data_IF_968041309851
#
_entry.id   IF_968041309851
#
_cell.length_a   1.000
_cell.length_b   1.000
_cell.length_c   1.000
_cell.angle_alpha   90.00
_cell.angle_beta   90.00
_cell.angle_gamma   90.00
#
_symmetry.space_group_name_H-M   'P 1'
#
loop_
_entity.id
_entity.type
_entity.pdbx_description
1 polymer ?
#
# COMPACT_ATOMS: atom_id res chain seq x y z
N UNK A 1 18.30 2.33 -2.35
CA UNK A 1 17.77 3.00 -1.09
C UNK A 1 16.86 3.98 -1.56
N UNK A 2 15.41 3.91 -0.91
CA UNK A 2 14.11 4.65 -1.13
C UNK A 2 14.64 6.33 -0.84
N UNK A 3 14.52 6.74 -1.51
CA UNK A 3 15.17 8.54 -1.08
C UNK A 3 13.84 9.03 -0.12
N UNK A 4 12.73 8.56 -0.15
CA UNK A 4 11.33 8.49 0.75
C UNK A 4 11.79 8.14 2.02
N UNK A 5 12.39 6.91 2.65
CA UNK A 5 12.72 6.81 3.41
C UNK A 5 13.88 7.30 4.58
N UNK A 6 15.01 8.09 3.64
CA UNK A 6 15.99 8.57 4.50
C UNK A 6 15.40 10.40 4.42
N UNK A 7 14.41 10.77 3.78
CA UNK A 7 13.38 12.07 3.65
C UNK A 7 12.74 11.99 4.84
N UNK A 8 12.41 10.30 5.45
CA UNK A 8 11.32 10.04 6.75
C UNK A 8 11.75 10.27 7.77
N UNK A 9 13.43 9.43 7.75
CA UNK A 9 13.77 8.75 9.09
C UNK A 9 15.52 9.06 9.66
N UNK A 10 16.19 10.46 9.33
CA UNK A 10 17.35 10.80 10.05
C UNK A 10 17.34 10.85 11.32
N UNK A 11 16.47 11.20 12.25
CA UNK A 11 16.22 11.64 13.48
C UNK A 11 14.84 11.16 13.97
N UNK A 12 15.16 10.65 15.37
CA UNK A 12 13.51 10.06 16.24
C UNK A 12 12.45 9.45 15.26
N UNK A 13 12.39 8.12 14.86
CA UNK A 13 11.44 7.65 14.03
C UNK A 13 9.83 8.13 14.02
N UNK A 14 9.67 9.39 15.06
CA UNK A 14 8.27 9.83 14.34
C UNK A 14 8.39 11.26 14.37
N UNK A 15 9.98 12.30 14.10
CA UNK A 15 9.77 13.62 14.00
C UNK A 15 9.15 14.13 12.53
N UNK A 16 8.74 13.09 11.55
CA UNK A 16 7.97 13.33 10.72
C UNK A 16 6.27 13.92 10.85
N UNK A 17 6.27 13.10 12.18
CA UNK A 17 4.39 13.47 12.52
C UNK A 17 4.89 14.90 13.12
N UNK A 18 5.52 15.07 13.93
CA UNK A 18 5.42 16.79 14.22
C UNK A 18 5.61 17.68 12.93
N UNK A 19 6.25 17.39 11.55
CA UNK A 19 6.39 18.15 10.74
C UNK A 19 5.17 17.46 9.58
N UNK A 20 3.77 16.82 10.03
CA UNK A 20 2.91 16.05 9.33
C UNK A 20 2.15 17.54 8.14
N UNK A 21 2.22 18.76 8.42
CA UNK A 21 1.84 19.81 7.78
C UNK A 21 3.16 20.00 6.55
N UNK A 22 4.30 19.72 6.78
CA UNK A 22 5.16 20.00 5.37
C UNK A 22 4.86 18.36 4.70
N UNK A 23 4.73 17.46 5.47
CA UNK A 23 4.68 15.79 4.26
C UNK A 23 3.13 16.48 3.67
N UNK A 24 2.23 17.03 3.68
CA UNK A 24 0.88 17.46 3.16
C UNK A 24 1.42 18.06 1.89
N UNK A 25 2.12 19.31 2.15
CA UNK A 25 2.81 19.77 1.05
C UNK A 25 3.86 18.75 -0.06
N UNK A 26 4.52 18.05 0.81
CA UNK A 26 5.54 17.32 -0.16
C UNK A 26 4.75 15.88 -1.15
N UNK A 27 3.90 15.91 -0.10
CA UNK A 27 2.74 14.21 -0.93
C UNK A 27 2.10 15.00 -2.25
N UNK A 28 1.73 16.32 -2.28
CA UNK A 28 0.93 16.95 -3.45
C UNK A 28 2.39 16.78 -4.21
N UNK A 29 3.52 17.54 -4.42
CA UNK A 29 4.51 17.62 -5.61
C UNK A 29 4.64 15.80 -5.80
N UNK A 30 4.86 14.93 -4.87
CA UNK A 30 5.17 13.61 -5.04
C UNK A 30 4.16 12.96 -5.57
N UNK A 31 2.73 13.24 -5.72
CA UNK A 31 1.93 12.41 -6.51
C UNK A 31 1.60 13.28 -7.63
N UNK A 32 2.10 14.56 -8.04
CA UNK A 32 2.11 15.17 -9.71
C UNK A 32 3.35 14.24 -10.46
N UNK A 33 4.73 14.27 -9.09
CA UNK A 33 5.21 13.86 -10.20
C UNK A 33 5.59 12.63 -10.72
N UNK A 34 4.50 11.23 -9.41
CA UNK A 34 4.34 10.05 -9.69
C UNK A 34 3.70 9.74 -11.15
N UNK A 35 2.38 10.66 -11.34
CA UNK A 35 1.25 11.13 -12.12
C UNK A 35 1.97 11.22 -13.90
N UNK A 36 2.69 12.49 -13.43
CA UNK A 36 3.83 13.03 -14.74
C UNK A 36 4.51 11.59 -15.36
N UNK A 37 5.12 10.49 -14.44
CA UNK A 37 6.50 9.89 -14.83
C UNK A 37 5.13 8.53 -15.27
N UNK A 38 4.23 8.38 -14.61
CA UNK A 38 3.49 7.40 -15.15
C UNK A 38 2.50 7.66 -16.90
N UNK A 39 2.55 9.11 -17.25
CA UNK A 39 2.02 9.60 -18.68
C UNK A 39 2.85 9.49 -19.38
N UNK A 40 4.38 9.14 -19.36
CA UNK A 40 5.53 8.90 -19.86
C UNK A 40 5.61 7.44 -19.75
N UNK A 41 5.01 6.19 -19.16
CA UNK A 41 5.23 4.91 -19.60
C UNK A 41 4.85 4.78 -21.26
N UNK A 42 5.65 4.21 -21.84
CA UNK A 42 5.72 3.93 -23.18
C UNK A 42 4.54 3.40 -23.85
N UNK A 43 3.60 3.16 -24.87
CA UNK A 43 2.31 2.50 -24.66
C UNK A 43 2.56 1.24 -24.88
N UNK A 44 3.57 0.69 -25.46
CA UNK A 44 4.19 -0.96 -25.51
C UNK A 44 3.94 -1.76 -24.17
N UNK A 45 4.09 -0.87 -22.71
CA UNK A 45 4.15 -1.45 -21.59
C UNK A 45 3.02 -0.79 -20.58
N UNK A 46 1.94 -0.11 -21.30
CA UNK A 46 0.60 0.27 -21.35
C UNK A 46 -0.10 -0.63 -21.14
N UNK A 47 -0.57 -1.73 -19.78
CA UNK A 47 -1.34 -2.43 -20.17
C UNK A 47 -3.13 -2.01 -20.23
N UNK A 48 -3.34 -0.27 -19.58
CA UNK A 48 -4.63 0.22 -20.54
C UNK A 48 -5.01 0.22 -21.96
N UNK A 49 -3.94 0.12 -22.84
CA UNK A 49 -3.62 0.34 -24.20
C UNK A 49 -3.00 -0.84 -24.40
N UNK A 50 -2.78 -2.24 -23.96
CA UNK A 50 -1.76 -3.35 -24.34
C UNK A 50 -3.06 -4.72 -25.16
N UNK A 51 -3.89 -4.67 -26.02
CA UNK A 51 -4.42 -6.14 -26.39
C UNK A 51 -3.40 -7.15 -26.33
N UNK A 52 -3.25 -7.75 -25.47
CA UNK A 52 -2.95 -9.08 -25.90
C UNK A 52 -1.55 -9.48 -25.43
N UNK A 53 -1.01 -8.40 -24.55
CA UNK A 53 0.49 -8.50 -23.93
C UNK A 53 0.17 -8.76 -22.53
N UNK A 54 0.38 -9.90 -21.75
CA UNK A 54 1.11 -10.59 -20.35
C UNK A 54 1.90 -10.22 -20.58
N UNK A 55 2.76 -8.79 -20.77
CA UNK A 55 4.74 -8.23 -20.64
C UNK A 55 4.31 -8.10 -18.84
N UNK A 56 4.77 -8.93 -18.02
CA UNK A 56 4.89 -9.15 -17.16
C UNK A 56 5.98 -7.63 -16.13
N UNK A 57 6.64 -7.51 -17.70
CA UNK A 57 7.22 -5.68 -17.69
C UNK A 57 6.08 -4.58 -17.22
N UNK A 58 5.07 -4.78 -17.52
CA UNK A 58 3.86 -3.79 -17.81
C UNK A 58 3.14 -3.44 -16.36
N UNK A 59 3.03 -5.05 -16.07
CA UNK A 59 2.85 -5.43 -15.00
C UNK A 59 3.59 -4.63 -13.36
N UNK A 60 4.65 -5.20 -13.71
CA UNK A 60 5.62 -4.55 -12.48
C UNK A 60 5.75 -3.13 -12.44
N UNK A 61 5.77 -2.52 -14.18
CA UNK A 61 5.82 -0.96 -14.39
C UNK A 61 4.58 -0.04 -13.08
N UNK A 62 3.64 -0.86 -13.49
CA UNK A 62 2.53 -0.30 -12.81
C UNK A 62 1.98 -0.28 -11.93
N UNK A 63 2.12 -1.66 -11.17
CA UNK A 63 2.35 -2.43 -9.75
C UNK A 63 3.34 -1.60 -8.71
N UNK A 64 4.15 -0.98 -10.00
CA UNK A 64 5.25 0.15 -9.48
C UNK A 64 4.93 1.39 -9.24
N UNK A 65 3.89 2.15 -10.11
CA UNK A 65 2.94 3.00 -10.03
C UNK A 65 2.02 3.40 -8.72
N UNK A 66 1.47 2.24 -8.83
CA UNK A 66 0.21 1.85 -7.68
C UNK A 66 0.96 2.27 -6.34
N UNK A 67 2.13 1.73 -6.24
CA UNK A 67 3.11 0.99 -4.98
C UNK A 67 3.68 2.69 -4.75
N UNK A 68 4.22 3.15 -5.37
CA UNK A 68 4.58 4.68 -4.97
C UNK A 68 3.91 5.78 -4.93
N UNK A 69 1.99 5.23 -5.06
CA UNK A 69 1.34 6.15 -4.65
C UNK A 69 1.22 6.05 -3.33
N UNK A 70 1.12 4.69 -3.24
CA UNK A 70 0.40 4.37 -1.77
C UNK A 70 1.30 4.30 -0.71
N UNK A 71 2.66 4.57 -0.62
CA UNK A 71 3.48 4.57 0.14
C UNK A 71 4.09 6.06 0.37
N UNK A 72 3.70 6.81 -0.41
CA UNK A 72 3.59 8.78 -0.27
C UNK A 72 2.62 9.15 0.92
N UNK A 73 1.37 8.03 0.91
CA UNK A 73 0.25 8.01 1.95
C UNK A 73 0.12 7.19 2.95
N UNK A 74 0.87 6.06 2.79
CA UNK A 74 1.19 5.76 4.45
C UNK A 74 1.12 6.64 5.30
N UNK A 75 2.09 7.61 5.20
CA UNK A 75 2.35 8.45 7.00
C UNK A 75 1.09 8.78 7.62
N UNK A 76 0.02 9.29 6.32
CA UNK A 76 -1.16 9.96 6.79
C UNK A 76 -2.50 8.90 7.09
N UNK A 77 -2.21 8.13 6.42
CA UNK A 77 -3.00 6.75 7.48
C UNK A 77 -2.33 6.43 8.77
N UNK A 78 -0.98 6.05 9.42
CA UNK A 78 -0.34 5.93 10.27
C UNK A 78 -0.85 7.33 11.24
N UNK A 79 -0.54 8.39 10.56
CA UNK A 79 -1.37 9.79 11.98
C UNK A 79 -2.67 9.49 12.08
N UNK A 80 -3.72 9.18 11.08
CA UNK A 80 -5.18 8.89 11.49
C UNK A 80 -5.51 7.71 12.42
N UNK A 81 -4.68 6.69 12.20
CA UNK A 81 -4.89 5.73 13.31
C UNK A 81 -4.46 5.87 14.78
N UNK A 82 -3.14 7.19 14.95
CA UNK A 82 -2.52 7.47 16.18
C UNK A 82 -2.97 8.74 16.75
N UNK A 83 -3.33 9.64 16.38
CA UNK A 83 -3.48 10.77 16.53
C UNK A 83 -4.95 11.31 17.59
N UNK A 84 -5.63 11.84 18.14
CA UNK A 84 -6.75 12.14 18.42
C UNK A 84 -7.95 12.69 17.17
N UNK A 85 -9.02 12.46 16.70
CA UNK A 85 -10.24 12.50 16.15
C UNK A 85 -10.26 14.04 15.82
N UNK A 86 -9.89 14.80 17.22
CA UNK A 86 -10.76 15.90 17.56
C UNK A 86 -9.33 17.09 17.12
N UNK A 87 -7.90 16.31 16.42
CA UNK A 87 -6.72 17.12 16.04
C UNK A 87 -7.24 17.93 14.95
N UNK A 88 -7.15 19.35 14.86
CA UNK A 88 -7.59 19.88 14.10
C UNK A 88 -6.96 19.87 12.38
N UNK A 89 -5.95 19.07 12.61
CA UNK A 89 -5.46 18.42 10.53
C UNK A 89 -5.70 18.01 10.14
N UNK A 90 -6.52 16.91 11.22
CA UNK A 90 -7.62 15.44 10.96
C UNK A 90 -8.35 15.89 9.54
N UNK A 91 -8.76 17.03 9.39
CA UNK A 91 -9.58 17.09 7.88
C UNK A 91 -9.10 16.69 7.06
N UNK A 92 -7.68 17.41 6.75
CA UNK A 92 -6.59 17.30 5.77
C UNK A 92 -6.02 16.13 5.80
N UNK A 93 -5.63 15.29 6.92
CA UNK A 93 -5.49 13.39 6.88
C UNK A 93 -6.50 12.97 6.46
N UNK A 94 -7.14 13.17 6.81
CA UNK A 94 -8.03 11.72 6.33
C UNK A 94 -8.35 11.20 4.77
N UNK A 95 -8.41 12.80 3.82
CA UNK A 95 -8.31 11.87 2.59
C UNK A 95 -7.20 11.28 2.07
N UNK A 96 -6.06 11.70 2.55
CA UNK A 96 -4.77 11.22 2.02
C UNK A 96 -4.45 9.85 3.03
N UNK A 97 -5.36 9.60 4.13
CA UNK A 97 -5.21 7.82 4.73
C UNK A 97 -6.48 7.35 3.72
N UNK A 98 -7.20 7.72 3.61
CA UNK A 98 -8.33 7.11 2.89
C UNK A 98 -8.28 6.59 1.59
N UNK A 99 -6.95 7.14 0.77
CA UNK A 99 -6.61 7.04 -0.39
C UNK A 99 -5.52 5.81 -0.21
N UNK A 100 -4.75 6.16 0.75
CA UNK A 100 -4.08 4.91 1.19
C UNK A 100 -4.37 3.75 0.73
N UNK A 101 -5.91 3.56 1.62
CA UNK A 101 -6.47 2.61 1.73
C UNK A 101 -7.07 2.24 0.69
N UNK A 102 -7.80 2.87 -0.32
CA UNK A 102 -8.05 2.51 -1.53
C UNK A 102 -7.15 1.85 -2.16
N UNK A 103 -5.90 2.50 -2.45
CA UNK A 103 -5.10 2.17 -3.34
C UNK A 103 -3.96 0.34 -2.90
N UNK A 104 -4.42 -0.06 -1.85
CA UNK A 104 -4.29 -1.00 -0.83
C UNK A 104 -5.44 -2.01 -1.78
N UNK A 105 -6.56 -1.85 -1.80
CA UNK A 105 -7.89 -2.62 -2.06
C UNK A 105 -7.18 -2.35 -3.53
N UNK A 106 -6.85 -1.40 -4.77
CA UNK A 106 -6.33 -1.28 -5.96
C UNK A 106 -5.43 -2.07 -6.25
N UNK A 107 -4.22 -2.22 -5.73
CA UNK A 107 -2.97 -3.13 -5.88
C UNK A 107 -3.71 -4.40 -5.68
N UNK A 108 -4.12 -5.31 -4.73
CA UNK A 108 -4.63 -6.43 -4.42
C UNK A 108 -5.04 -7.02 -5.57
N UNK A 109 -6.07 -6.32 -6.23
CA UNK A 109 -7.25 -6.61 -7.19
C UNK A 109 -6.49 -6.62 -8.29
N UNK A 110 -5.43 -6.16 -8.86
CA UNK A 110 -4.61 -6.42 -9.95
C UNK A 110 -3.48 -6.97 -9.75
N UNK A 111 -3.12 -7.79 -8.32
CA UNK A 111 -1.59 -8.83 -8.16
C UNK A 111 -2.35 -10.14 -8.67
N UNK A 112 -0.84 -10.52 -9.47
CA UNK A 112 -0.92 -12.26 -10.21
C UNK A 112 -0.44 -12.70 -8.95
N UNK A 113 -1.42 -13.46 -7.94
CA UNK A 113 -1.13 -13.82 -6.75
C UNK A 113 0.05 -15.25 -6.82
N UNK A 114 -0.35 -15.94 -8.07
CA UNK A 114 -0.34 -17.40 -7.97
C UNK A 114 1.19 -17.73 -9.31
N UNK A 115 1.45 -16.42 -9.88
CA UNK A 115 2.29 -16.57 -10.97
C UNK A 115 3.79 -16.39 -10.30
N UNK A 116 4.60 -17.67 -10.48
CA UNK A 116 6.09 -17.46 -10.13
C UNK A 116 6.74 -16.99 -10.82
N UNK A 117 7.44 -15.87 -10.02
CA UNK A 117 8.40 -15.10 -10.54
C UNK A 117 9.57 -14.39 -9.71
N UNK A 118 10.57 -14.02 -10.11
CA UNK A 118 11.56 -13.10 -9.13
C UNK A 118 11.13 -12.29 -8.46
N UNK A 119 9.49 -11.60 -8.65
CA UNK A 119 9.52 -10.59 -7.59
C UNK A 119 8.32 -11.64 -6.50
N UNK A 120 8.33 -12.46 -6.20
CA UNK A 120 6.91 -13.03 -5.72
C UNK A 120 7.13 -12.93 -4.31
N UNK A 121 8.26 -13.08 -3.62
CA UNK A 121 8.35 -12.84 -2.20
C UNK A 121 8.89 -11.83 -2.31
N UNK A 122 8.81 -10.31 -2.80
CA UNK A 122 8.19 -9.21 -2.25
C UNK A 122 7.15 -9.31 -3.00
N UNK A 123 6.15 -9.52 -3.57
CA UNK A 123 4.32 -9.50 -3.69
C UNK A 123 4.01 -10.01 -2.34
N UNK A 124 4.63 -11.42 -1.61
CA UNK A 124 4.39 -11.58 -0.82
C UNK A 124 3.67 -10.86 0.52
N UNK A 125 5.00 -10.34 0.90
CA UNK A 125 5.46 -9.10 1.52
C UNK A 125 4.43 -8.01 1.72
N UNK A 126 4.57 -7.62 0.37
CA UNK A 126 3.77 -6.36 -0.33
C UNK A 126 2.39 -6.60 -0.12
N UNK A 127 1.17 -7.93 -0.30
CA UNK A 127 0.10 -8.33 0.36
C UNK A 127 -0.29 -8.51 1.75
N UNK A 128 1.18 -8.75 2.56
CA UNK A 128 0.98 -8.57 3.50
C UNK A 128 0.56 -7.57 4.52
N UNK A 129 1.49 -6.38 3.68
CA UNK A 129 1.80 -5.04 4.64
C UNK A 129 0.05 -4.80 4.32
N UNK A 130 -0.33 -4.50 3.09
CA UNK A 130 -1.36 -4.27 2.56
C UNK A 130 -2.73 -4.71 3.33
N UNK A 131 -2.67 -5.74 4.25
CA UNK A 131 -3.59 -6.45 4.36
C UNK A 131 -3.30 -6.21 6.07
N UNK A 132 -2.45 -5.82 6.34
CA UNK A 132 -2.28 -4.78 8.10
C UNK A 132 -2.53 -3.90 7.78
N UNK A 133 -1.99 -3.04 7.27
CA UNK A 133 -2.74 -1.76 6.83
C UNK A 133 -4.39 -1.35 7.09
N UNK A 134 -5.25 -2.09 5.83
CA UNK A 134 -6.46 -2.58 6.34
C UNK A 134 -6.96 -3.02 7.36
N UNK A 135 -6.13 -4.14 7.76
CA UNK A 135 -7.03 -4.32 9.62
C UNK A 135 -6.45 -2.86 10.64
N UNK A 136 -4.95 -3.02 10.90
CA UNK A 136 -5.09 -1.49 11.31
C UNK A 136 -5.95 -0.68 11.44
N UNK A 137 -6.38 -0.13 10.39
CA UNK A 137 -7.65 1.05 10.11
C UNK A 137 -8.72 0.97 10.53
N UNK A 138 -9.11 -0.38 10.43
CA UNK A 138 -10.43 -0.76 10.53
C UNK A 138 -10.38 -1.19 12.39
N UNK A 139 -9.17 -1.56 12.72
CA UNK A 139 -9.27 -1.74 14.16
C UNK A 139 -9.51 -0.15 14.75
N UNK A 140 -8.48 0.78 14.13
CA UNK A 140 -8.52 2.45 15.33
C UNK A 140 -9.99 2.53 15.00
N UNK A 141 -11.24 2.46 14.54
CA UNK A 141 -12.53 2.85 14.31
C UNK A 141 -12.60 3.81 13.77
N UNK A 142 -11.66 4.70 13.27
CA UNK A 142 -11.47 6.06 13.46
C UNK A 142 -11.57 6.57 11.69
N UNK A 143 -11.45 5.75 10.86
CA UNK A 143 -11.17 5.87 9.01
C UNK A 143 -12.88 4.79 8.45
N UNK A 144 -13.27 5.90 7.82
CA UNK A 144 -14.01 4.71 6.91
C UNK A 144 -13.53 3.77 6.01
N UNK A 145 -13.73 2.99 6.32
CA UNK A 145 -13.41 1.44 5.03
C UNK A 145 -13.56 1.61 4.03
N UNK A 146 -12.77 1.45 3.00
CA UNK A 146 -13.25 1.12 1.63
C UNK A 146 -13.76 -0.05 1.50
N UNK A 147 -14.81 0.07 0.26
CA UNK A 147 -15.37 -0.92 -0.23
C UNK A 147 -14.75 -2.39 -0.41
N UNK A 148 -15.28 -3.39 0.04
CA UNK A 148 -14.42 -5.25 -0.65
C UNK A 148 -13.22 -5.40 0.17
N UNK A 149 -12.85 -4.66 1.61
CA UNK A 149 -11.58 -4.14 2.33
C UNK A 149 -11.34 -5.70 2.92
N UNK A 150 -12.63 -7.03 3.51
CA UNK A 150 -12.51 -8.03 3.98
C UNK A 150 -12.23 -8.61 2.55
N UNK A 151 -12.30 -8.43 1.75
CA UNK A 151 -12.14 -9.48 0.97
C UNK A 151 -10.73 -9.21 0.12
N UNK A 152 -10.13 -8.01 0.45
CA UNK A 152 -8.41 -7.40 -0.20
C UNK A 152 -7.90 -8.12 0.47
N UNK A 153 -8.24 -8.57 2.25
CA UNK A 153 -7.75 -9.24 3.04
C UNK A 153 -7.84 -10.84 2.80
N UNK A 154 -8.94 -11.22 2.61
CA UNK A 154 -9.10 -12.97 1.54
C UNK A 154 -8.25 -12.98 1.00
N UNK A 155 -8.12 -12.30 -0.56
CA UNK A 155 -6.74 -12.21 -1.10
C UNK A 155 -5.70 -12.25 -1.13
N UNK A 156 -5.15 -11.46 -0.45
CA UNK A 156 -3.77 -11.73 0.57
C UNK A 156 -3.88 -12.72 1.13
N UNK A 157 -4.27 -13.28 2.11
CA UNK A 157 -4.61 -14.70 2.70
C UNK A 157 -4.17 -15.70 2.11
N UNK A 158 -5.37 -15.70 0.58
CA UNK A 158 -4.95 -16.99 -0.31
C UNK A 158 -3.24 -17.20 -1.18
N UNK A 159 -2.95 -15.43 -1.09
CA UNK A 159 -1.41 -15.48 -1.58
C UNK A 159 -0.85 -15.90 -0.83
N UNK A 160 -0.49 -15.37 0.38
CA UNK A 160 0.28 -15.71 1.69
C UNK A 160 0.30 -17.63 1.94
N UNK A 161 -0.73 -17.75 1.93
CA UNK A 161 -1.15 -19.41 1.98
C UNK A 161 -0.50 -20.51 1.00
N UNK A 162 -0.48 -19.90 -0.43
CA UNK A 162 -0.28 -20.38 -1.09
C UNK A 162 1.21 -20.39 -0.90
N UNK A 163 1.94 -19.31 -1.26
CA UNK A 163 3.31 -19.86 -0.80
C UNK A 163 4.43 -20.27 0.43
N UNK A 164 3.00 -20.32 1.69
CA UNK A 164 3.33 -20.37 2.80
C UNK A 164 4.96 -21.87 2.93
N UNK A 165 4.76 -22.80 2.18
CA UNK A 165 5.74 -23.59 1.76
C UNK A 165 6.97 -23.50 1.96
N UNK A 166 7.16 -22.32 0.59
CA UNK A 166 8.46 -22.07 0.03
C UNK A 166 9.28 -20.81 1.06
N UNK A 167 8.57 -20.32 2.11
CA UNK A 167 9.15 -19.82 3.03
C UNK A 167 8.84 -19.11 4.23
N UNK A 168 9.15 -19.48 5.40
CA UNK A 168 8.73 -19.39 7.21
C UNK A 168 8.26 -18.56 7.51
N UNK A 169 8.70 -17.11 6.59
CA UNK A 169 8.59 -15.70 6.76
C UNK A 169 6.90 -15.13 6.28
N UNK A 170 7.02 -15.97 4.89
CA UNK A 170 5.95 -15.78 4.36
C UNK A 170 4.45 -16.24 5.57
N UNK A 171 4.66 -17.93 5.77
CA UNK A 171 4.00 -18.61 6.94
C UNK A 171 3.55 -17.67 7.88
N UNK A 172 4.19 -17.41 8.48
CA UNK A 172 4.26 -16.01 9.94
C UNK A 172 3.44 -15.25 9.49
N UNK A 173 3.78 -14.76 8.29
CA UNK A 173 2.76 -13.13 7.65
C UNK A 173 1.42 -14.00 7.58
N UNK A 174 1.05 -14.98 6.92
CA UNK A 174 -0.14 -15.84 6.72
C UNK A 174 -0.56 -16.14 7.96
N UNK A 175 -0.14 -16.26 8.80
CA UNK A 175 -0.61 -16.80 10.58
C UNK A 175 -1.15 -15.38 11.02
N UNK A 176 0.05 -14.07 11.16
CA UNK A 176 -0.48 -13.15 12.15
C UNK A 176 -1.58 -12.27 10.96
N UNK A 177 -1.49 -12.26 9.84
CA UNK A 177 -3.06 -11.69 8.93
C UNK A 177 -4.08 -12.48 9.29
N UNK A 178 -3.88 -13.55 9.20
CA UNK A 178 -5.54 -14.25 9.64
C UNK A 178 -5.69 -14.07 11.03
N UNK A 179 -4.86 -14.29 11.83
CA UNK A 179 -5.34 -14.22 13.97
C UNK A 179 -5.53 -13.21 13.80
N UNK A 180 -5.11 -11.73 13.08
CA UNK A 180 -5.44 -10.64 13.24
C UNK A 180 -7.32 -10.32 12.72
N UNK A 181 -7.02 -10.67 11.58
CA UNK A 181 -8.61 -10.63 10.58
C UNK A 181 -9.50 -11.77 11.47
N UNK A 182 -9.31 -12.50 11.65
CA UNK A 182 -10.23 -13.04 12.74
C UNK A 182 -11.18 -12.49 14.28
N UNK A 183 -10.42 -11.54 14.19
CA UNK A 183 -10.54 -10.44 15.28
C UNK A 183 -11.56 -9.50 14.87
N UNK A 184 -12.13 -9.39 13.79
CA UNK A 184 -12.74 -8.54 12.80
C UNK A 184 -14.24 -8.48 12.27
#
# INVERSE_FOLDING_TARGET
MNRAYVVMGEKQDADWIKNIQQLIYHQKTLEEEIKLWCSHIPPRINLNQSEGFNSELAYFVQGRGISCREWIHRPFLYYAIHQPAEDPIMPQIMPLAQECLRLCVEWQSNVLPYHLHHGTWYQARSSATRALLLIAAFRSGTIEMPLNWKHTVQLALNCLQHWARDGSDIAQAADSVQSLFNMT
#
